data_IF_570196226693
#
_entry.id   IF_570196226693
#
_cell.length_a   1.000
_cell.length_b   1.000
_cell.length_c   1.000
_cell.angle_alpha   90.00
_cell.angle_beta   90.00
_cell.angle_gamma   90.00
#
_symmetry.space_group_name_H-M   'P 1'
#
loop_
_entity.id
_entity.type
_entity.pdbx_description
1 polymer ?
#
# COMPACT_ATOMS: atom_id res chain seq x y z
N UNK A 1 2.45 19.43 12.16
CA UNK A 1 2.71 18.67 11.27
C UNK A 1 3.65 19.66 10.11
N UNK A 2 4.78 19.44 9.84
CA UNK A 2 5.79 19.87 8.99
C UNK A 2 5.81 19.25 7.81
N UNK A 3 6.44 18.90 6.35
CA UNK A 3 6.45 18.71 5.46
C UNK A 3 6.72 17.00 5.49
N UNK A 4 8.41 17.70 6.38
CA UNK A 4 9.00 16.16 7.33
C UNK A 4 8.56 15.22 7.42
N UNK A 5 7.26 14.91 8.41
CA UNK A 5 7.06 14.04 9.04
C UNK A 5 5.67 13.41 8.19
N UNK A 6 6.07 13.92 6.78
CA UNK A 6 4.52 13.23 6.06
C UNK A 6 5.38 11.50 5.85
N UNK A 7 6.37 11.86 5.40
CA UNK A 7 7.20 10.18 5.16
C UNK A 7 6.66 9.28 6.57
N UNK A 8 6.93 9.41 7.53
CA UNK A 8 6.81 8.77 8.69
C UNK A 8 4.97 8.25 8.91
N UNK A 9 4.12 9.56 8.25
CA UNK A 9 2.76 9.06 8.29
C UNK A 9 2.59 8.46 7.57
N UNK A 10 3.02 7.81 5.92
CA UNK A 10 3.11 7.67 4.98
C UNK A 10 3.21 5.75 5.45
N UNK A 11 4.35 5.69 6.14
CA UNK A 11 4.78 4.31 6.47
C UNK A 11 3.54 3.64 7.77
N UNK A 12 3.14 4.92 8.34
CA UNK A 12 2.08 4.05 9.45
C UNK A 12 0.79 3.89 8.48
N UNK A 13 0.40 4.86 7.40
CA UNK A 13 -0.48 4.37 6.80
C UNK A 13 -0.78 3.10 6.42
N UNK A 14 0.57 3.00 5.38
CA UNK A 14 0.79 1.50 4.90
C UNK A 14 0.73 0.52 5.97
N UNK A 15 0.97 0.25 6.88
CA UNK A 15 1.19 -0.40 8.01
C UNK A 15 0.14 -0.79 8.46
N UNK A 16 -1.02 0.61 8.93
CA UNK A 16 -2.62 0.08 8.73
C UNK A 16 -3.30 -0.72 7.92
N UNK A 17 -2.67 0.00 6.26
CA UNK A 17 -3.47 -1.17 5.36
C UNK A 17 -2.97 -2.49 5.51
N UNK A 18 -2.18 -2.77 5.35
CA UNK A 18 -1.05 -4.55 5.93
C UNK A 18 -2.45 -4.99 7.06
N UNK A 19 -2.64 -4.32 8.39
CA UNK A 19 -2.98 -4.58 9.45
C UNK A 19 -4.66 -4.92 8.94
N UNK A 20 -5.37 -3.94 8.14
CA UNK A 20 -6.73 -4.04 7.77
C UNK A 20 -6.78 -5.27 6.55
N UNK A 21 -5.49 -5.13 5.52
CA UNK A 21 -5.99 -6.55 4.65
C UNK A 21 -5.53 -7.82 5.53
N UNK A 22 -4.47 -7.79 6.44
CA UNK A 22 -4.75 -9.19 7.21
C UNK A 22 -5.82 -9.75 7.97
N UNK A 23 -6.13 -8.72 8.85
CA UNK A 23 -7.75 -8.62 9.13
C UNK A 23 -8.98 -8.94 8.54
N UNK A 24 -9.23 -8.80 7.16
CA UNK A 24 -10.08 -8.72 6.03
C UNK A 24 -9.87 -10.13 5.58
N UNK A 25 -8.68 -10.91 5.30
CA UNK A 25 -8.11 -11.94 4.91
C UNK A 25 -8.56 -13.11 6.06
N UNK A 26 -8.67 -12.88 6.92
CA UNK A 26 -8.45 -13.56 8.11
C UNK A 26 -10.37 -14.06 8.52
N UNK A 27 -10.92 -12.79 8.59
CA UNK A 27 -12.48 -12.61 8.61
C UNK A 27 -12.87 -13.41 7.25
N UNK A 28 -12.76 -13.30 6.27
CA UNK A 28 -13.37 -13.88 5.29
C UNK A 28 -13.28 -15.58 5.22
N UNK A 29 -12.17 -16.25 5.70
CA UNK A 29 -11.74 -17.60 5.85
C UNK A 29 -12.56 -17.82 7.02
N UNK A 30 -13.27 -17.06 8.00
CA UNK A 30 -14.21 -17.49 9.57
C UNK A 30 -15.87 -17.25 8.81
N UNK A 31 -15.98 -16.95 7.15
CA UNK A 31 -17.06 -17.29 6.52
C UNK A 31 -17.85 -15.72 6.93
N UNK A 32 -17.16 -14.33 8.27
CA UNK A 32 -17.93 -13.38 8.26
C UNK A 32 -17.68 -12.26 7.05
N UNK A 33 -18.38 -12.41 6.75
CA UNK A 33 -18.56 -11.40 5.24
C UNK A 33 -18.38 -10.02 6.01
N UNK A 34 -19.55 -9.60 6.56
CA UNK A 34 -19.69 -8.40 7.19
C UNK A 34 -18.43 -7.94 7.62
N UNK A 35 -17.41 -8.31 8.78
CA UNK A 35 -15.92 -7.64 9.08
C UNK A 35 -15.04 -7.66 8.50
N UNK A 36 -15.20 -8.95 6.96
CA UNK A 36 -14.38 -8.95 5.75
C UNK A 36 -14.68 -7.47 5.29
N UNK A 37 -15.68 -7.16 4.63
CA UNK A 37 -16.15 -6.07 4.00
C UNK A 37 -15.68 -4.42 4.87
N UNK A 38 -16.06 -4.42 6.13
CA UNK A 38 -15.90 -3.38 7.09
C UNK A 38 -14.20 -3.07 7.08
N UNK A 39 -13.27 -4.44 7.41
CA UNK A 39 -11.56 -4.54 6.95
C UNK A 39 -11.36 -4.26 5.77
N UNK A 40 -11.91 -4.21 4.57
CA UNK A 40 -11.18 -4.12 3.08
C UNK A 40 -11.82 -2.46 2.90
N UNK A 41 -12.95 -1.99 3.43
CA UNK A 41 -13.19 -0.65 3.48
C UNK A 41 -12.00 0.54 4.14
N UNK A 42 -11.56 -0.18 5.22
CA UNK A 42 -10.91 0.64 6.08
C UNK A 42 -9.48 0.30 5.61
N UNK A 43 -8.75 -0.99 4.93
CA UNK A 43 -7.91 -0.46 3.93
C UNK A 43 -8.06 0.06 3.27
N UNK A 44 -9.07 0.49 2.40
CA UNK A 44 -9.19 1.41 0.82
C UNK A 44 -8.90 2.84 1.48
N UNK A 45 -10.05 2.92 2.71
CA UNK A 45 -9.46 4.18 2.98
C UNK A 45 -8.36 5.07 3.61
N UNK A 46 -7.56 3.98 3.82
CA UNK A 46 -6.21 4.02 4.70
C UNK A 46 -5.20 4.64 2.92
N UNK A 47 -5.53 3.46 2.39
CA UNK A 47 -4.59 3.89 1.28
C UNK A 47 -5.10 4.87 0.48
N UNK A 48 -5.81 5.30 0.11
CA UNK A 48 -6.62 6.89 -0.66
C UNK A 48 -6.19 7.94 0.58
N UNK A 49 -6.19 7.82 1.43
CA UNK A 49 -5.08 8.91 2.40
C UNK A 49 -3.76 8.81 2.19
N UNK A 50 -3.11 7.59 2.37
CA UNK A 50 -1.50 7.10 2.06
C UNK A 50 -1.47 8.25 0.71
N UNK A 51 -2.36 7.96 -0.61
CA UNK A 51 -1.74 8.12 -1.60
C UNK A 51 -2.01 9.67 -2.05
N UNK A 52 -3.05 10.41 -1.43
CA UNK A 52 -2.87 11.77 -1.38
C UNK A 52 -1.91 12.27 -0.60
N UNK A 53 -1.80 12.20 0.81
CA UNK A 53 -0.22 12.00 1.33
C UNK A 53 0.92 12.51 0.60
N UNK A 54 1.07 10.76 0.14
CA UNK A 54 2.27 10.85 -0.52
C UNK A 54 2.27 12.07 -1.65
N UNK A 55 1.34 11.61 -2.46
CA UNK A 55 1.06 12.79 -3.71
C UNK A 55 1.71 14.06 -3.24
N UNK A 56 1.32 14.83 -2.18
CA UNK A 56 1.80 15.61 -1.52
C UNK A 56 2.98 16.31 -1.39
N UNK A 57 3.48 14.80 -0.26
CA UNK A 57 5.17 15.17 -0.39
C UNK A 57 5.47 15.04 -1.43
N UNK A 58 5.63 14.53 -2.63
CA UNK A 58 6.47 14.31 -3.66
C UNK A 58 6.08 15.68 -4.70
N UNK A 59 4.86 16.61 -4.58
CA UNK A 59 4.56 17.66 -5.79
C UNK A 59 5.72 19.23 -4.50
N UNK A 60 5.63 18.89 -3.54
CA UNK A 60 6.66 19.63 -2.78
C UNK A 60 7.90 19.74 -2.26
N UNK A 61 8.60 18.07 -2.22
CA UNK A 61 9.82 18.44 -1.51
C UNK A 61 10.40 17.48 -2.55
N UNK A 62 10.20 17.12 -3.70
CA UNK A 62 10.67 16.46 -4.74
C UNK A 62 10.71 14.89 -4.57
N UNK A 63 12.07 14.42 -4.74
CA UNK A 63 12.43 12.88 -5.14
C UNK A 63 13.60 12.80 -4.31
N UNK A 64 13.58 11.90 -3.46
CA UNK A 64 14.50 11.59 -2.24
C UNK A 64 15.67 10.96 -2.81
N UNK A 65 16.60 11.17 -3.30
CA UNK A 65 17.97 10.64 -3.72
C UNK A 65 18.70 9.15 -3.12
N UNK A 66 18.76 8.05 -2.93
CA UNK A 66 19.36 7.38 -2.71
C UNK A 66 20.62 7.10 -3.29
N UNK A 67 21.53 7.55 -2.31
CA UNK A 67 22.98 8.04 -2.41
C UNK A 67 23.89 7.19 -1.75
N UNK A 68 23.59 6.51 -0.38
CA UNK A 68 24.49 5.54 0.41
C UNK A 68 24.11 4.66 1.04
N UNK A 69 24.15 3.47 1.20
CA UNK A 69 25.45 2.86 0.03
C UNK A 69 25.42 2.83 -1.07
N UNK A 70 26.70 2.86 -2.05
CA UNK A 70 25.89 2.85 -3.48
C UNK A 70 25.78 1.38 -3.96
N UNK A 71 26.40 0.65 -3.10
CA UNK A 71 26.20 -1.00 -3.55
C UNK A 71 24.54 -1.60 -3.26
N UNK A 72 23.93 -0.83 -2.27
CA UNK A 72 22.30 -1.48 -1.77
C UNK A 72 21.37 -0.39 -2.51
N UNK A 73 22.14 0.39 -3.55
CA UNK A 73 21.26 1.39 -4.17
C UNK A 73 20.12 0.54 -5.72
N UNK A 74 21.18 -0.58 -6.55
CA UNK A 74 20.76 -1.14 -6.91
C UNK A 74 19.09 -2.21 -6.36
N UNK A 75 19.47 -2.75 -5.62
CA UNK A 75 18.53 -3.62 -4.44
C UNK A 75 17.22 -2.59 -4.67
N UNK A 76 17.47 -1.43 -4.28
CA UNK A 76 16.36 -0.70 -3.36
C UNK A 76 15.09 0.20 -4.61
N UNK A 77 16.54 0.49 -5.46
CA UNK A 77 15.73 1.05 -6.69
C UNK A 77 15.00 0.10 -7.54
N UNK A 78 15.47 -1.41 -7.30
CA UNK A 78 14.55 -2.53 -8.22
C UNK A 78 12.93 -2.99 -7.73
N UNK A 79 13.24 -2.58 -5.98
CA UNK A 79 12.35 -2.63 -5.29
C UNK A 79 11.35 -1.34 -5.12
N UNK A 80 12.08 0.05 -5.52
CA UNK A 80 11.21 0.76 -5.68
C UNK A 80 10.38 0.78 -7.08
N UNK A 81 11.15 0.04 -7.83
CA UNK A 81 10.40 0.00 -9.33
C UNK A 81 8.91 -1.07 -9.15
N UNK A 82 9.29 -2.00 -8.49
CA UNK A 82 8.52 -3.28 -8.47
C UNK A 82 7.00 -2.70 -7.56
N UNK A 83 7.33 -1.91 -6.28
CA UNK A 83 6.36 -1.01 -5.56
C UNK A 83 5.63 -0.25 -6.42
N UNK A 84 5.94 0.50 -6.95
CA UNK A 84 5.32 1.52 -8.19
C UNK A 84 4.62 1.10 -8.90
N UNK A 85 5.42 0.32 -9.74
CA UNK A 85 4.27 -0.69 -11.04
C UNK A 85 3.18 -0.92 -10.45
N UNK A 86 3.18 -1.99 -9.77
CA UNK A 86 2.58 -2.53 -8.83
C UNK A 86 1.41 -1.69 -8.04
N UNK A 87 2.29 -0.80 -7.33
CA UNK A 87 0.65 0.34 -6.71
C UNK A 87 -0.42 0.96 -7.86
N UNK A 88 0.71 1.70 -8.99
CA UNK A 88 -0.14 1.75 -10.26
C UNK A 88 -1.48 0.73 -10.81
N UNK A 89 -0.75 -0.94 -11.22
CA UNK A 89 -1.78 -1.83 -11.29
C UNK A 89 -2.44 -1.79 -10.31
N UNK A 90 -2.47 -2.20 -8.72
CA UNK A 90 -2.88 -2.14 -7.81
C UNK A 90 -4.23 -1.01 -7.70
N UNK A 91 -4.61 0.08 -7.67
CA UNK A 91 -5.64 0.87 -7.73
C UNK A 91 -6.71 0.35 -9.02
N UNK A 92 -6.83 -0.08 -10.01
CA UNK A 92 -7.82 -0.25 -10.63
C UNK A 92 -8.37 -1.62 -10.25
N UNK A 93 -7.18 -2.65 -9.69
CA UNK A 93 -7.91 -3.92 -9.19
C UNK A 93 -8.44 -3.94 -8.18
N UNK A 94 -8.08 -2.78 -7.33
CA UNK A 94 -9.02 -2.73 -6.40
C UNK A 94 -10.42 -1.96 -6.49
N UNK A 95 -10.83 -1.13 -7.15
CA UNK A 95 -11.64 -0.56 -7.97
C UNK A 95 -12.52 -1.27 -8.84
N UNK A 96 -12.15 -1.90 -9.33
CA UNK A 96 -13.00 -3.28 -10.14
C UNK A 96 -13.73 -4.57 -9.07
N UNK A 97 -12.45 -4.71 -8.08
CA UNK A 97 -12.92 -5.42 -6.47
C UNK A 97 -14.16 -4.67 -5.90
N UNK A 98 -13.89 -4.02 -6.15
CA UNK A 98 -14.88 -2.98 -5.00
C UNK A 98 -15.87 -2.70 -5.79
N UNK A 99 -16.46 -2.53 -7.37
CA UNK A 99 -17.47 -2.43 -8.54
C UNK A 99 -18.01 -3.50 -8.16
N UNK A 100 -17.22 -4.77 -8.11
CA UNK A 100 -18.24 -6.27 -8.31
C UNK A 100 -18.66 -6.45 -7.56
N UNK A 101 -18.32 -5.96 -5.97
CA UNK A 101 -18.56 -6.74 -4.65
C UNK A 101 -20.04 -5.57 -4.53
N UNK A 102 -20.28 -4.60 -4.95
CA UNK A 102 -21.23 -3.29 -5.29
C UNK A 102 -22.36 -3.88 -5.81
N UNK A 103 -22.34 -4.47 -7.16
CA UNK A 103 -23.17 -5.36 -8.32
C UNK A 103 -23.28 -6.20 -6.97
N UNK A 104 -22.83 -6.96 -5.91
CA UNK A 104 -23.25 -8.37 -5.69
C UNK A 104 -22.60 -9.75 -6.65
N UNK A 105 -21.67 -9.60 -7.66
CA UNK A 105 -20.69 -9.68 -8.90
C UNK A 105 -19.80 -10.79 -7.92
N UNK A 106 -20.47 -11.92 -6.72
CA UNK A 106 -19.84 -12.74 -5.91
C UNK A 106 -18.08 -13.26 -6.60
N UNK A 107 -18.43 -14.23 -7.85
CA UNK A 107 -17.69 -15.02 -8.47
C UNK A 107 -16.75 -14.26 -9.27
N UNK A 108 -17.04 -12.80 -9.84
CA UNK A 108 -16.25 -12.31 -10.62
C UNK A 108 -15.37 -11.50 -9.51
N UNK A 109 -15.98 -10.97 -8.24
CA UNK A 109 -15.31 -10.29 -7.14
C UNK A 109 -14.14 -11.35 -6.81
N UNK A 110 -14.27 -12.62 -6.30
CA UNK A 110 -13.75 -13.91 -5.75
C UNK A 110 -12.22 -13.99 -6.87
N UNK A 111 -12.47 -14.11 -7.64
CA UNK A 111 -11.81 -14.34 -8.99
C UNK A 111 -10.46 -13.19 -9.40
N UNK A 112 -10.64 -11.60 -9.27
CA UNK A 112 -10.02 -10.92 -9.07
C UNK A 112 -9.33 -10.98 -7.78
N UNK A 113 -9.84 -10.99 -6.59
CA UNK A 113 -8.83 -10.79 -5.06
C UNK A 113 -8.68 -11.63 -5.11
N UNK A 114 -8.79 -12.64 -5.01
CA UNK A 114 -7.18 -13.87 -5.59
C UNK A 114 -5.93 -13.36 -5.80
N UNK A 115 -5.98 -12.03 -6.40
CA UNK A 115 -4.88 -11.42 -7.18
C UNK A 115 -4.46 -9.97 -6.45
N UNK A 116 -6.06 -9.11 -6.22
CA UNK A 116 -5.94 -7.95 -5.77
C UNK A 116 -5.23 -8.09 -4.56
N UNK A 117 -5.63 -8.86 -3.66
CA UNK A 117 -5.40 -9.46 -2.14
C UNK A 117 -3.68 -9.50 -2.01
N UNK A 118 -2.74 -10.41 -2.67
CA UNK A 118 -1.59 -10.69 -2.73
C UNK A 118 -0.62 -9.09 -3.75
N UNK A 119 -1.14 -8.64 -4.36
CA UNK A 119 -0.49 -7.60 -5.09
C UNK A 119 -0.73 -6.01 -3.74
N UNK A 120 -1.99 -6.01 -3.47
CA UNK A 120 -2.17 -4.92 -2.49
C UNK A 120 -1.39 -5.08 -1.02
N UNK A 121 -1.31 -5.94 -0.22
CA UNK A 121 -0.51 -6.98 0.32
C UNK A 121 0.98 -5.98 0.30
N UNK A 122 1.79 -6.98 -0.74
CA UNK A 122 3.13 -6.62 -1.48
C UNK A 122 2.97 -5.25 -1.41
N UNK A 123 2.56 -4.07 -2.12
CA UNK A 123 2.48 -3.04 -2.01
C UNK A 123 2.61 -2.34 -0.59
N UNK A 124 1.73 -2.65 0.06
CA UNK A 124 1.56 -2.06 1.72
C UNK A 124 2.50 -1.94 2.40
N UNK A 125 3.19 -3.64 2.41
CA UNK A 125 4.57 -4.06 3.11
C UNK A 125 5.65 -3.31 2.30
N UNK A 126 5.75 -3.43 1.22
CA UNK A 126 6.97 -2.56 1.20
C UNK A 126 6.63 -0.97 1.18
N UNK A 127 5.90 -0.30 0.56
CA UNK A 127 5.69 0.77 1.06
C UNK A 127 6.15 1.58 2.57
N UNK A 128 6.19 0.40 3.91
CA UNK A 128 6.72 0.36 4.91
C UNK A 128 8.24 0.02 4.68
N UNK A 129 8.76 -0.63 4.25
CA UNK A 129 10.05 -1.04 4.53
C UNK A 129 11.23 -0.15 3.28
N UNK A 130 10.19 0.79 2.28
CA UNK A 130 10.92 1.91 1.57
C UNK A 130 11.16 3.05 2.60
N UNK A 131 10.32 3.28 3.48
CA UNK A 131 10.53 4.06 4.79
C UNK A 131 11.73 3.56 5.83
N UNK A 132 11.59 2.75 6.18
CA UNK A 132 12.51 1.85 6.67
C UNK A 132 13.99 1.94 6.44
N UNK A 133 13.94 2.05 4.99
CA UNK A 133 15.27 2.19 4.25
C UNK A 133 15.85 2.91 4.69
N UNK A 134 15.20 3.90 4.31
CA UNK A 134 14.84 5.53 3.46
C UNK A 134 15.55 6.18 4.75
N UNK A 135 14.73 6.11 5.82
CA UNK A 135 14.67 6.97 6.97
C UNK A 135 15.54 6.33 8.34
N UNK A 136 15.55 5.25 8.47
CA UNK A 136 16.24 4.61 9.35
C UNK A 136 17.59 3.50 9.37
N UNK A 137 17.28 2.50 8.55
CA UNK A 137 18.56 1.65 8.46
C UNK A 137 19.61 2.72 7.42
N UNK A 138 19.26 3.44 6.52
CA UNK A 138 20.25 4.17 5.87
C UNK A 138 19.43 5.93 5.58
N UNK A 139 19.76 6.36 6.31
CA UNK A 139 19.37 7.52 7.08
C UNK A 139 20.30 8.45 5.69
N UNK A 140 19.13 8.42 4.51
CA UNK A 140 19.71 9.67 3.58
C UNK A 140 19.51 11.07 4.08
N UNK A 141 20.79 12.04 4.25
CA UNK A 141 20.63 13.51 4.79
C UNK A 141 20.92 14.15 3.79
#
# INVERSE_FOLDING_TARGET
MTITDLPLVNACLNGLSVIFLSVGFYMIRKGNKVAHRNAMISAFVTSSVFLASYLTYHIYWGRTEFRNPAWFRPIYLILLLTHTILAIVVVPMILISLSRAWRERWELHKKIARWTWPVWMYVSITGVVIYLLLYQIFPQK
#
